data_IF_163361305256
#
_entry.id   IF_163361305256
#
_cell.length_a   1.000
_cell.length_b   1.000
_cell.length_c   1.000
_cell.angle_alpha   90.00
_cell.angle_beta   90.00
_cell.angle_gamma   90.00
#
_symmetry.space_group_name_H-M   'P 1'
#
loop_
_entity.id
_entity.type
_entity.pdbx_description
1 polymer ?
#
# COMPACT_ATOMS: atom_id res chain seq x y z
N UNK A 1 41.68 -16.18 -44.60
CA UNK A 1 40.77 -17.04 -43.96
C UNK A 1 40.46 -16.08 -43.06
N UNK A 2 39.15 -15.45 -42.31
CA UNK A 2 39.00 -14.49 -41.77
C UNK A 2 39.06 -15.19 -40.21
N UNK A 3 40.05 -14.60 -39.27
CA UNK A 3 40.34 -14.89 -38.19
C UNK A 3 38.93 -15.12 -36.91
N UNK A 4 38.87 -16.01 -36.43
CA UNK A 4 37.59 -16.13 -35.54
C UNK A 4 37.72 -14.95 -34.42
N UNK A 5 38.50 -14.04 -34.29
CA UNK A 5 38.95 -13.21 -33.25
C UNK A 5 38.48 -12.23 -33.72
N UNK A 6 38.59 -11.78 -35.03
CA UNK A 6 37.64 -10.83 -35.63
C UNK A 6 35.93 -10.85 -35.78
N UNK A 7 35.23 -12.60 -36.04
CA UNK A 7 33.80 -12.82 -35.79
C UNK A 7 33.54 -12.40 -34.48
N UNK A 8 34.28 -12.61 -33.74
CA UNK A 8 33.86 -12.59 -31.96
C UNK A 8 34.13 -11.36 -32.06
N UNK A 9 35.03 -10.16 -32.28
CA UNK A 9 34.99 -8.34 -32.33
C UNK A 9 33.47 -8.01 -32.72
N UNK A 10 33.26 -8.89 -33.82
CA UNK A 10 31.88 -7.95 -34.44
C UNK A 10 31.03 -8.26 -33.74
N UNK A 11 30.57 -9.88 -33.56
CA UNK A 11 29.50 -9.96 -32.80
C UNK A 11 29.32 -9.44 -31.47
N UNK A 12 30.63 -8.95 -30.68
CA UNK A 12 30.86 -8.40 -28.97
C UNK A 12 30.21 -6.83 -29.34
N UNK A 13 30.32 -6.42 -30.78
CA UNK A 13 30.06 -4.82 -31.18
C UNK A 13 28.47 -4.59 -31.29
N UNK A 14 27.76 -5.98 -32.37
CA UNK A 14 26.30 -5.97 -32.27
C UNK A 14 25.47 -6.14 -30.95
N UNK A 15 26.57 -7.15 -29.92
CA UNK A 15 25.86 -7.40 -28.74
C UNK A 15 25.73 -6.11 -27.93
N UNK A 16 26.65 -5.01 -28.05
CA UNK A 16 26.70 -3.95 -27.44
C UNK A 16 25.51 -2.92 -27.90
N UNK A 17 25.74 -2.97 -29.70
CA UNK A 17 24.53 -1.69 -29.97
C UNK A 17 23.02 -2.24 -29.56
N UNK A 18 22.89 -3.79 -29.67
CA UNK A 18 21.59 -4.27 -29.27
C UNK A 18 21.52 -3.86 -27.92
N UNK A 19 22.21 -3.76 -26.84
CA UNK A 19 21.83 -3.93 -25.58
C UNK A 19 21.93 -2.59 -25.65
N UNK A 20 22.39 -1.36 -26.25
CA UNK A 20 22.37 0.20 -26.05
C UNK A 20 20.83 0.24 -26.62
N UNK A 21 20.33 -0.40 -27.74
CA UNK A 21 18.94 0.00 -28.20
C UNK A 21 18.05 -0.31 -26.89
N UNK A 22 17.99 -1.25 -26.49
CA UNK A 22 17.10 -2.04 -25.20
C UNK A 22 17.08 -0.90 -24.53
N UNK A 23 17.85 -0.91 -23.81
CA UNK A 23 18.66 0.49 -22.77
C UNK A 23 18.08 1.65 -22.89
N UNK A 24 17.91 2.13 -24.57
CA UNK A 24 17.07 3.49 -24.76
C UNK A 24 15.48 3.53 -25.20
N UNK A 25 15.38 2.21 -25.32
CA UNK A 25 13.77 1.84 -24.91
C UNK A 25 12.99 1.58 -23.79
N UNK A 26 13.85 1.09 -23.05
CA UNK A 26 13.63 0.73 -21.67
C UNK A 26 13.06 2.44 -20.94
N UNK A 27 14.52 3.00 -21.01
CA UNK A 27 14.35 4.69 -20.89
C UNK A 27 13.46 5.36 -21.08
N UNK A 28 13.13 5.18 -22.42
CA UNK A 28 11.46 5.77 -22.70
C UNK A 28 10.26 5.36 -22.42
N UNK A 29 10.34 3.71 -22.57
CA UNK A 29 9.15 3.75 -21.52
C UNK A 29 9.06 4.00 -20.14
N UNK A 30 9.88 3.94 -19.29
CA UNK A 30 10.12 4.80 -18.48
C UNK A 30 9.69 6.34 -17.38
N UNK A 31 10.36 6.91 -19.14
CA UNK A 31 9.88 8.31 -19.11
C UNK A 31 8.87 8.31 -19.16
N UNK A 32 8.12 7.90 -20.13
CA UNK A 32 6.59 8.01 -20.75
C UNK A 32 5.95 7.15 -19.30
N UNK A 33 5.89 6.69 -18.51
CA UNK A 33 4.96 6.15 -17.50
C UNK A 33 5.53 7.12 -16.68
N UNK A 34 6.30 8.15 -16.23
CA UNK A 34 6.75 8.97 -15.04
C UNK A 34 5.53 10.20 -15.70
N UNK A 35 5.60 10.23 -17.20
CA UNK A 35 4.70 11.75 -17.53
C UNK A 35 3.38 11.27 -17.52
N UNK A 36 2.93 10.05 -17.95
CA UNK A 36 1.28 9.84 -17.40
C UNK A 36 0.88 10.07 -15.94
N UNK A 37 2.17 9.30 -15.13
CA UNK A 37 1.79 9.58 -13.64
C UNK A 37 2.05 11.27 -13.29
N UNK A 38 2.43 11.64 -13.82
CA UNK A 38 2.66 13.23 -13.37
C UNK A 38 1.49 13.60 -14.22
N UNK A 39 0.81 13.48 -15.08
CA UNK A 39 -0.26 13.77 -15.64
C UNK A 39 -1.62 13.72 -15.20
N UNK A 40 -1.49 12.42 -14.52
CA UNK A 40 -2.74 11.74 -13.88
C UNK A 40 -2.13 11.49 -12.39
N UNK A 41 -2.61 12.45 -11.47
CA UNK A 41 -1.99 12.52 -9.78
C UNK A 41 -2.92 11.61 -10.01
N UNK A 42 -2.90 10.25 -9.31
CA UNK A 42 -3.43 9.17 -8.43
C UNK A 42 -3.92 10.25 -6.97
N UNK A 43 -5.10 10.79 -6.70
CA UNK A 43 -5.21 12.04 -5.53
C UNK A 43 -5.04 10.10 -4.52
N UNK A 44 -4.25 9.87 -3.65
CA UNK A 44 -4.31 8.99 -2.35
C UNK A 44 -5.87 9.47 -1.99
N UNK A 45 -6.39 8.22 -2.28
CA UNK A 45 -7.71 7.47 -1.64
C UNK A 45 -7.28 7.86 -0.08
N UNK A 46 -7.90 8.57 0.74
CA UNK A 46 -7.69 8.56 2.21
C UNK A 46 -8.25 7.05 2.21
N UNK A 47 -7.50 5.97 3.05
CA UNK A 47 -7.75 4.39 3.50
C UNK A 47 -8.67 4.57 4.59
N UNK A 48 -9.55 5.00 5.52
CA UNK A 48 -10.17 5.05 6.50
C UNK A 48 -9.36 4.23 7.36
N UNK A 49 -9.00 4.62 8.45
CA UNK A 49 -7.92 4.05 9.31
C UNK A 49 -9.03 3.50 10.39
N UNK A 50 -8.96 2.07 10.50
CA UNK A 50 -9.58 1.40 11.18
C UNK A 50 -9.98 2.58 12.76
N UNK A 51 -11.07 2.72 13.03
CA UNK A 51 -11.57 3.61 14.41
C UNK A 51 -11.04 2.38 15.42
N UNK A 52 -10.04 2.57 15.91
CA UNK A 52 -9.43 2.03 16.78
C UNK A 52 -10.64 2.03 18.62
N UNK A 53 -11.05 0.52 18.93
CA UNK A 53 -12.50 0.82 19.50
C UNK A 53 -11.45 1.01 20.96
N UNK A 54 -11.63 2.44 21.10
CA UNK A 54 -11.32 3.11 22.85
C UNK A 54 -11.66 2.05 23.91
N UNK A 55 -11.19 1.38 24.46
CA UNK A 55 -11.63 0.70 25.52
C UNK A 55 -11.35 1.41 26.58
N UNK A 56 -12.63 2.60 26.80
CA UNK A 56 -12.61 3.55 28.32
C UNK A 56 -13.06 2.36 29.70
N UNK A 57 -12.25 1.78 29.73
CA UNK A 57 -12.44 0.55 30.64
C UNK A 57 -12.98 1.71 32.45
N UNK A 58 -14.18 2.42 31.54
CA UNK A 58 -14.45 3.69 32.78
C UNK A 58 -15.82 2.98 32.83
N UNK A 59 -15.79 2.09 34.35
CA UNK A 59 -17.25 1.75 34.79
C UNK A 59 -18.38 2.88 34.62
N UNK A 60 -19.05 3.08 33.16
CA UNK A 60 -20.20 4.46 33.35
C UNK A 60 -21.16 4.28 34.58
N UNK A 61 -20.84 5.67 35.23
CA UNK A 61 -21.58 5.33 36.84
C UNK A 61 -23.20 5.09 36.42
N UNK A 62 -23.42 5.72 35.46
CA UNK A 62 -24.99 5.63 34.53
C UNK A 62 -25.09 3.93 35.11
N UNK A 63 -24.29 3.16 34.42
CA UNK A 63 -24.78 1.39 34.68
C UNK A 63 -25.00 1.25 36.01
N UNK A 64 -23.63 1.52 36.45
CA UNK A 64 -23.88 1.34 38.17
C UNK A 64 -25.42 1.71 38.82
N UNK A 65 -25.66 2.80 38.35
CA UNK A 65 -27.12 3.48 38.92
C UNK A 65 -28.19 2.46 38.66
N UNK A 66 -28.25 2.11 37.10
CA UNK A 66 -29.20 1.12 36.23
C UNK A 66 -29.92 0.22 37.54
N UNK A 67 -27.89 -0.83 37.18
CA UNK A 67 -28.14 -1.99 38.23
C UNK A 67 -28.66 -1.85 39.24
N UNK A 68 -28.23 -0.82 39.93
CA UNK A 68 -28.44 -0.92 41.46
C UNK A 68 -30.25 -0.68 41.76
N UNK A 69 -30.47 0.48 40.62
CA UNK A 69 -31.81 0.25 40.81
C UNK A 69 -32.93 -0.97 41.00
N UNK A 70 -32.30 -1.62 40.21
CA UNK A 70 -32.70 -2.72 39.16
C UNK A 70 -32.77 -4.15 40.31
N UNK A 71 -32.09 -4.32 40.89
CA UNK A 71 -31.89 -4.68 42.43
C UNK A 71 -32.47 -4.67 43.56
N UNK A 72 -32.70 -3.33 43.64
CA UNK A 72 -33.82 -2.61 44.98
C UNK A 72 -35.21 -3.06 44.42
N UNK A 73 -35.48 -2.61 43.00
CA UNK A 73 -36.73 -3.08 42.98
C UNK A 73 -37.38 -4.65 42.81
N UNK A 74 -36.05 -5.12 42.05
CA UNK A 74 -36.38 -7.30 42.71
C UNK A 74 -36.49 -6.90 44.48
N UNK A 75 -35.57 -6.51 44.74
CA UNK A 75 -35.43 -7.10 46.36
C UNK A 75 -37.21 -6.30 47.13
N UNK A 76 -37.50 -5.49 46.66
CA UNK A 76 -39.16 -4.96 47.19
C UNK A 76 -40.12 -5.39 46.61
N UNK A 77 -40.24 -6.18 45.31
CA UNK A 77 -40.84 -6.80 44.30
C UNK A 77 -41.00 -8.47 45.27
N UNK A 78 -39.74 -8.64 45.35
CA UNK A 78 -39.55 -10.45 46.51
C UNK A 78 -40.11 -10.18 48.04
N UNK A 79 -40.28 -9.39 48.39
CA UNK A 79 -40.88 -9.06 49.30
C UNK A 79 -42.52 -8.61 49.60
#
# INVERSE_FOLDING_TARGET
>A
MVSLTEQLSNALSIMIMGMGLVFVFLSLLIIGINLVAKLFPVVPVAIPQPLQPTTTTEIDPVLVAAITSAVHQYRKQVR
#
